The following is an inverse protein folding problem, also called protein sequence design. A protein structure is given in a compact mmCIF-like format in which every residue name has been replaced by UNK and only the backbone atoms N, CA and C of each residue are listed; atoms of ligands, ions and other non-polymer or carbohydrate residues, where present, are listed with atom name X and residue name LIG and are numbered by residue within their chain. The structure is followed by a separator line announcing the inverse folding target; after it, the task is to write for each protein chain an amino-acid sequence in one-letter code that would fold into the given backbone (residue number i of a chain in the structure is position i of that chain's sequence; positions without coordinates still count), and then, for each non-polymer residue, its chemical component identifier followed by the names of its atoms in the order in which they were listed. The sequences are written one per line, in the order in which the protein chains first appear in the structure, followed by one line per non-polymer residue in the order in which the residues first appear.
data_IF_107992323743
#
_entry.id   IF_107992323743
#
_cell.length_a   1.000
_cell.length_b   1.000
_cell.length_c   1.000
_cell.angle_alpha   90.00
_cell.angle_beta   90.00
_cell.angle_gamma   90.00
#
_symmetry.space_group_name_H-M   'P 1'
#
loop_
_entity.id
_entity.type
_entity.pdbx_description
1 polymer ?
#
# COMPACT_ATOMS: atom_id res chain seq x y z
N UNK A 1 -22.53 13.52 6.44
CA UNK A 1 -21.06 13.96 6.94
C UNK A 1 -21.51 12.73 7.52
N UNK A 2 -21.10 11.31 6.96
CA UNK A 2 -20.38 10.06 7.85
C UNK A 2 -19.76 9.09 7.04
N UNK A 3 -18.67 9.30 7.41
CA UNK A 3 -17.70 7.66 7.81
C UNK A 3 -16.70 7.54 6.79
N UNK A 4 -15.46 7.95 6.47
CA UNK A 4 -14.22 7.28 6.21
C UNK A 4 -14.31 6.66 4.71
N UNK A 5 -13.64 7.44 3.84
CA UNK A 5 -12.83 7.34 2.17
C UNK A 5 -11.37 6.85 2.66
N UNK A 6 -11.36 6.11 3.78
CA UNK A 6 -9.99 5.48 3.99
C UNK A 6 -9.78 4.47 3.22
N UNK A 7 -8.57 4.03 2.69
CA UNK A 7 -8.55 3.18 1.73
C UNK A 7 -8.74 1.37 2.71
N UNK A 8 -8.97 0.72 2.19
CA UNK A 8 -8.80 -0.55 3.21
C UNK A 8 -7.81 -1.52 2.83
N UNK A 9 -6.81 -1.05 3.22
CA UNK A 9 -5.34 -1.50 2.78
C UNK A 9 -5.17 -3.06 3.45
N UNK A 10 -4.59 -3.92 2.74
CA UNK A 10 -3.72 -4.96 3.13
C UNK A 10 -3.16 -4.95 4.50
N UNK A 11 -3.88 -6.39 5.05
CA UNK A 11 -3.06 -6.42 6.47
C UNK A 11 -1.41 -5.90 5.96
N UNK A 12 -1.12 -4.85 7.42
CA UNK A 12 0.59 -4.48 7.30
C UNK A 12 0.77 -3.54 6.22
N UNK A 13 -0.16 -3.25 5.35
CA UNK A 13 0.29 -2.26 4.58
C UNK A 13 -0.55 -1.25 4.95
N UNK A 14 0.18 0.67 4.98
CA UNK A 14 -0.38 1.86 6.13
C UNK A 14 0.30 2.70 4.70
N UNK A 15 -0.96 4.30 4.83
CA UNK A 15 -0.29 4.88 4.42
C UNK A 15 0.77 6.18 4.98
N UNK A 16 1.68 6.89 4.29
CA UNK A 16 2.45 7.77 4.69
C UNK A 16 1.62 9.06 4.29
N UNK A 17 1.18 10.08 4.93
CA UNK A 17 0.29 11.39 4.66
C UNK A 17 0.96 12.32 4.88
N UNK A 18 2.50 12.14 5.31
CA UNK A 18 3.21 12.91 6.11
C UNK A 18 3.99 14.21 5.40
N UNK A 19 3.31 14.56 4.10
CA UNK A 19 3.42 14.93 2.97
C UNK A 19 2.07 15.85 2.15
N UNK A 20 1.63 17.09 2.08
CA UNK A 20 0.81 17.32 1.27
C UNK A 20 0.67 17.35 -0.33
N UNK A 21 1.79 16.88 -0.81
CA UNK A 21 1.54 16.60 -1.96
C UNK A 21 1.64 15.34 -2.52
N UNK A 22 2.06 14.44 -1.65
CA UNK A 22 1.88 12.71 -1.75
C UNK A 22 1.84 12.04 -0.79
N UNK A 23 0.60 11.05 -1.30
CA UNK A 23 0.32 9.85 -0.28
C UNK A 23 1.23 8.60 -0.71
N UNK A 24 2.08 8.24 0.12
CA UNK A 24 2.95 6.42 -0.15
C UNK A 24 2.51 5.83 0.36
N UNK A 25 1.77 4.78 -0.30
CA UNK A 25 1.91 3.55 0.23
C UNK A 25 3.01 2.62 0.89
N UNK A 26 3.59 1.84 1.72
CA UNK A 26 4.21 1.54 2.52
C UNK A 26 3.58 0.27 2.86
N UNK A 27 4.47 -0.64 2.47
CA UNK A 27 4.26 -2.68 2.70
C UNK A 27 4.74 -2.71 4.45
N UNK A 28 3.94 -3.72 4.22
CA UNK A 28 4.37 -4.35 5.65
C UNK A 28 6.01 -4.01 6.48
N UNK A 29 6.84 -4.83 5.13
CA UNK A 29 8.33 -4.69 5.37
C UNK A 29 8.96 -3.68 5.90
N UNK A 30 8.43 -2.28 5.47
CA UNK A 30 8.90 -1.07 5.43
C UNK A 30 9.03 -0.37 4.26
N UNK A 31 9.20 -1.02 3.32
CA UNK A 31 9.34 -0.55 1.68
C UNK A 31 8.22 0.05 1.01
N UNK A 32 8.72 1.02 0.28
CA UNK A 32 7.38 1.63 -0.46
C UNK A 32 6.98 0.87 -1.25
N UNK A 33 5.67 0.68 -1.57
CA UNK A 33 5.03 -0.13 -2.90
C UNK A 33 4.71 0.75 -3.84
N UNK A 34 4.05 2.51 -3.81
CA UNK A 34 3.50 3.34 -4.52
C UNK A 34 3.54 4.41 -4.27
N UNK A 35 3.48 5.54 -4.82
CA UNK A 35 3.31 7.10 -4.81
C UNK A 35 1.93 7.71 -5.26
N UNK A 36 1.39 8.45 -4.51
CA UNK A 36 0.21 8.76 -5.70
C UNK A 36 0.62 10.06 -5.12
N UNK A 37 -0.06 11.19 -5.65
CA UNK A 37 -0.14 12.76 -5.89
C UNK A 37 -1.30 12.87 -4.69
N UNK A 38 -1.28 14.00 -3.84
CA UNK A 38 -2.62 13.92 -2.83
C UNK A 38 -2.87 14.60 -3.49
N UNK A 39 -3.42 15.64 -4.34
CA UNK A 39 -4.67 15.89 -5.26
C UNK A 39 -5.13 15.01 -5.86
N UNK A 40 -4.77 14.29 -6.46
CA UNK A 40 -5.41 12.88 -7.61
C UNK A 40 -5.56 11.36 -6.43
N UNK A 41 -5.39 11.00 -5.39
CA UNK A 41 -4.68 10.22 -4.84
C UNK A 41 -6.72 9.47 -4.39
N UNK A 42 -7.04 8.94 -5.11
CA UNK A 42 -8.49 7.99 -4.25
C UNK A 42 -8.11 6.86 -3.49
N UNK A 43 -9.18 6.74 -2.65
CA UNK A 43 -9.11 5.57 -1.63
C UNK A 43 -8.81 4.19 -2.17
N UNK A 44 -10.23 4.06 -3.48
CA UNK A 44 -10.05 3.21 -4.49
C UNK A 44 -9.10 2.83 -6.03
N UNK A 45 -8.22 3.69 -5.87
CA UNK A 45 -6.86 4.19 -6.74
C UNK A 45 -5.70 2.84 -5.74
N UNK A 46 -6.01 3.26 -4.24
CA UNK A 46 -4.81 3.20 -3.36
C UNK A 46 -5.14 1.64 -3.18
N UNK A 47 -6.16 1.38 -3.09
CA UNK A 47 -6.72 0.05 -2.69
C UNK A 47 -6.03 -1.04 -3.66
N UNK A 48 -6.87 -0.71 -4.58
CA UNK A 48 -6.51 -1.34 -6.02
C UNK A 48 -4.78 -2.01 -5.92
N UNK A 49 -3.96 -0.28 -5.94
CA UNK A 49 -2.86 -0.96 -5.87
C UNK A 49 -1.71 -1.79 -4.77
N UNK A 50 -2.46 -1.34 -3.86
CA UNK A 50 -2.08 -2.27 -2.64
C UNK A 50 -2.03 -3.54 -2.72
N UNK A 51 -3.50 -4.16 -3.33
CA UNK A 51 -4.59 -5.43 -3.54
C UNK A 51 -3.26 -6.07 -4.88
N UNK A 52 -3.04 -5.30 -5.78
CA UNK A 52 -2.31 -5.87 -6.73
C UNK A 52 -0.41 -6.18 -6.36
N UNK A 53 -0.03 -5.30 -5.71
CA UNK A 53 1.02 -5.47 -5.29
C UNK A 53 0.97 -6.19 -4.02
N UNK A 54 0.35 -6.63 -3.12
CA UNK A 54 0.09 -7.97 -2.85
C UNK A 54 -0.22 -9.30 -3.18
N UNK A 55 -0.61 -9.53 -4.05
CA UNK A 55 -1.02 -10.38 -4.92
C UNK A 55 -0.02 -10.46 -6.44
N UNK A 56 1.12 -10.02 -6.52
CA UNK A 56 2.35 -9.48 -7.09
C UNK A 56 3.39 -10.20 -6.40
N UNK A 57 3.78 -9.46 -5.37
CA UNK A 57 4.17 -10.55 -4.43
C UNK A 57 4.45 -11.92 -4.38
N UNK A 58 5.57 -12.72 -4.60
CA UNK A 58 6.06 -13.63 -4.03
C UNK A 58 5.21 -13.49 -2.48
N UNK A 59 4.20 -15.06 -2.42
CA UNK A 59 4.36 -15.37 -0.92
C UNK A 59 5.52 -15.39 -0.47
N UNK A 60 6.17 -14.56 0.68
CA UNK A 60 7.33 -14.37 1.56
C UNK A 60 7.77 -15.69 1.61
N UNK A 61 8.78 -16.14 0.88
CA UNK A 61 9.30 -17.50 0.68
C UNK A 61 10.06 -17.65 2.12
N UNK A 62 9.14 -18.11 3.19
CA UNK A 62 9.71 -18.55 3.95
C UNK A 62 10.91 -20.16 3.80
N UNK A 63 11.69 -19.13 3.95
CA UNK A 63 13.24 -19.96 3.42
C UNK A 63 13.50 -21.24 2.69
N UNK A 64 13.94 -20.86 1.03
CA UNK A 64 14.35 -21.76 0.79
C UNK A 64 16.45 -21.36 0.68
N UNK A 65 16.80 -21.52 1.74
CA UNK A 65 18.51 -22.29 1.70
C UNK A 65 18.68 -23.71 1.05
N UNK A 66 19.15 -23.85 0.17
CA UNK A 66 19.86 -25.18 -0.80
C UNK A 66 18.74 -24.79 -2.09
N UNK A 67 19.65 -25.34 -3.47
CA UNK A 67 20.98 -25.37 -2.95
C UNK A 67 21.81 -25.77 -4.50
#
# INVERSE_FOLDING_TARGET
MNGKDEPRLPRGYRLNEGQPDFVFLIRPDGSQAAVFSGLGASAGSIEETAQRDLQERPPEEEGVEGG
#
